data_IF_310330070764
#
_entry.id   IF_310330070764
#
_cell.length_a   1.000
_cell.length_b   1.000
_cell.length_c   1.000
_cell.angle_alpha   90.00
_cell.angle_beta   90.00
_cell.angle_gamma   90.00
#
_symmetry.space_group_name_H-M   'P 1'
#
loop_
_entity.id
_entity.type
_entity.pdbx_description
1 polymer ?
#
# COMPACT_ATOMS: atom_id res chain seq x y z
N UNK A 1 26.92 1.80 6.23
CA UNK A 1 25.81 1.93 6.48
C UNK A 1 24.52 2.01 6.27
N UNK A 2 24.07 0.37 5.62
CA UNK A 2 23.20 0.15 4.94
C UNK A 2 21.48 0.80 6.02
N UNK A 3 21.29 2.05 5.51
CA UNK A 3 19.69 2.43 5.86
C UNK A 3 19.15 1.33 5.74
N UNK A 4 18.60 0.31 6.32
CA UNK A 4 16.96 -0.29 6.21
C UNK A 4 16.19 0.69 5.73
N UNK A 5 15.70 1.16 4.64
CA UNK A 5 14.40 1.99 4.75
C UNK A 5 13.23 1.45 5.43
N UNK A 6 13.03 1.50 6.48
CA UNK A 6 12.23 1.33 7.70
C UNK A 6 10.54 1.73 7.40
N UNK A 7 9.98 0.99 6.57
CA UNK A 7 8.53 1.67 6.29
C UNK A 7 8.11 1.65 7.90
N UNK A 8 7.64 3.01 8.26
CA UNK A 8 6.75 3.28 9.75
C UNK A 8 5.45 3.57 8.77
N UNK A 9 4.95 2.77 9.57
CA UNK A 9 3.19 2.88 9.27
C UNK A 9 2.55 4.16 10.53
N UNK A 10 3.11 4.23 11.60
CA UNK A 10 3.13 5.31 12.55
C UNK A 10 2.32 6.68 11.86
N UNK A 11 1.80 6.97 12.71
CA UNK A 11 1.69 8.54 12.43
C UNK A 11 2.18 9.87 11.77
N UNK A 12 3.55 10.05 12.59
CA UNK A 12 4.17 10.71 12.11
C UNK A 12 5.29 9.72 11.04
N UNK A 13 5.01 8.52 10.94
CA UNK A 13 5.48 7.79 9.75
C UNK A 13 6.04 8.24 8.19
N UNK A 14 6.37 7.59 7.45
CA UNK A 14 6.53 7.72 5.69
C UNK A 14 5.99 7.33 4.73
N UNK A 15 4.80 7.44 5.60
CA UNK A 15 3.49 6.94 4.50
C UNK A 15 2.65 7.21 4.46
N UNK A 16 2.60 9.07 4.54
CA UNK A 16 1.76 9.80 4.19
C UNK A 16 1.33 9.94 2.50
N UNK A 17 1.80 9.62 1.81
CA UNK A 17 2.20 9.46 0.31
C UNK A 17 1.59 8.68 -0.62
N UNK A 18 1.20 7.06 0.54
CA UNK A 18 0.98 5.85 -0.12
C UNK A 18 -0.60 6.34 -0.54
N UNK A 19 -0.74 5.88 -1.81
CA UNK A 19 -2.43 5.87 -1.85
C UNK A 19 -3.20 4.37 -2.00
N UNK A 20 -4.41 4.76 -2.26
CA UNK A 20 -5.33 3.40 -2.27
C UNK A 20 -5.33 3.00 -4.26
N UNK A 21 -5.50 1.96 -3.95
CA UNK A 21 -5.50 1.45 -5.62
C UNK A 21 -6.66 0.35 -5.46
N UNK A 22 -7.95 0.30 -5.80
CA UNK A 22 -8.77 -0.47 -5.88
C UNK A 22 -9.32 -0.63 -7.76
N UNK A 23 -9.66 -2.16 -7.97
CA UNK A 23 -9.57 -2.36 -9.16
C UNK A 23 -11.11 -1.10 -9.91
N UNK A 24 -10.39 -0.95 -11.23
CA UNK A 24 -11.05 0.36 -11.95
C UNK A 24 -11.62 -0.16 -13.40
N UNK A 25 -11.05 -1.21 -14.30
CA UNK A 25 -11.39 -1.98 -15.70
C UNK A 25 -12.16 -2.63 -15.53
N UNK A 26 -13.23 -3.15 -14.80
CA UNK A 26 -14.02 -4.06 -15.46
C UNK A 26 -15.23 -4.31 -14.30
N UNK A 27 -15.65 -2.32 -14.03
CA UNK A 27 -17.08 -2.30 -13.27
C UNK A 27 -16.63 -1.55 -11.81
N UNK A 28 -15.08 -2.35 -11.19
CA UNK A 28 -14.74 -1.82 -9.75
C UNK A 28 -15.58 -1.46 -8.59
N UNK A 29 -15.74 -2.80 -8.04
CA UNK A 29 -16.45 -2.70 -7.39
C UNK A 29 -15.87 -2.84 -5.38
N UNK A 30 -14.63 -2.83 -5.65
CA UNK A 30 -14.19 -2.79 -4.42
C UNK A 30 -13.88 -1.61 -4.05
N UNK A 31 -14.25 -1.40 -2.31
CA UNK A 31 -14.00 -0.14 -1.88
C UNK A 31 -13.05 -0.38 -0.83
N UNK A 32 -12.04 0.39 -0.23
CA UNK A 32 -11.37 0.56 1.21
C UNK A 32 -11.05 2.16 1.25
N UNK A 33 -10.41 2.25 2.58
CA UNK A 33 -10.10 3.37 3.31
C UNK A 33 -9.08 3.24 4.32
N UNK A 34 -8.14 3.96 4.29
CA UNK A 34 -6.33 4.01 5.01
C UNK A 34 -6.71 5.00 6.08
N UNK A 35 -6.64 4.81 7.38
CA UNK A 35 -6.77 5.81 8.39
C UNK A 35 -5.62 5.72 9.00
N UNK A 36 -4.31 6.28 9.09
CA UNK A 36 -3.27 6.95 9.77
C UNK A 36 -3.75 6.78 11.70
N UNK A 37 -3.13 6.38 12.50
CA UNK A 37 -2.95 5.79 14.11
C UNK A 37 -1.55 6.11 14.44
N UNK A 38 -1.16 6.81 15.75
CA UNK A 38 -0.07 6.48 15.90
C UNK A 38 1.04 5.59 15.53
N UNK A 39 0.91 4.44 15.76
CA UNK A 39 1.79 3.35 15.10
C UNK A 39 1.70 2.44 14.36
N UNK A 40 0.30 2.79 13.49
CA UNK A 40 0.09 1.96 12.51
C UNK A 40 -0.99 2.88 11.57
N UNK A 41 -1.08 1.89 10.24
CA UNK A 41 -2.21 2.63 9.32
C UNK A 41 -3.19 1.45 9.01
N UNK A 42 -4.56 1.74 9.49
CA UNK A 42 -5.98 1.11 9.36
C UNK A 42 -5.79 0.97 7.85
N UNK A 43 -5.56 0.26 6.68
CA UNK A 43 -6.04 -0.32 5.50
C UNK A 43 -7.37 -1.12 5.82
N UNK A 44 -8.80 -0.85 5.19
CA UNK A 44 -9.63 -1.79 5.65
C UNK A 44 -10.41 -1.79 4.24
N UNK A 45 -11.58 -2.38 3.60
CA UNK A 45 -12.60 -2.59 2.97
C UNK A 45 -13.36 -3.56 2.97
N UNK A 46 -13.78 -3.71 1.28
CA UNK A 46 -14.28 -5.09 0.94
C UNK A 46 -13.71 -5.48 -0.61
N UNK A 47 -13.61 -6.17 -0.83
CA UNK A 47 -12.75 -6.46 -2.11
C UNK A 47 -14.25 -7.37 -2.92
N UNK A 48 -14.44 -6.88 -4.13
CA UNK A 48 -15.29 -7.64 -4.85
C UNK A 48 -14.97 -9.10 -5.64
N UNK A 49 -15.44 -10.16 -6.14
CA UNK A 49 -15.19 -10.72 -6.66
C UNK A 49 -16.31 -10.81 -8.29
N UNK A 50 -16.99 -9.85 -8.25
CA UNK A 50 -18.07 -10.03 -8.96
C UNK A 50 -16.62 -9.44 -10.32
N UNK A 51 -17.64 -9.58 -11.53
CA UNK A 51 -17.14 -9.26 -13.11
C UNK A 51 -15.57 -9.67 -12.95
N UNK A 52 -15.12 -10.86 -12.77
CA UNK A 52 -13.86 -11.82 -13.24
C UNK A 52 -12.82 -11.36 -12.23
N UNK A 53 -13.52 -10.42 -10.43
CA UNK A 53 -12.52 -10.60 -9.93
C UNK A 53 -12.48 -9.14 -9.11
N UNK A 54 -11.64 -9.28 -8.25
CA UNK A 54 -11.18 -7.66 -7.78
C UNK A 54 -9.89 -7.51 -6.83
N UNK A 55 -9.54 -6.47 -6.44
CA UNK A 55 -8.21 -5.93 -5.74
C UNK A 55 -8.80 -4.59 -5.21
N UNK A 56 -8.24 -4.56 -4.10
CA UNK A 56 -7.61 -3.67 -3.26
C UNK A 56 -6.23 -3.62 -2.68
N UNK A 57 -4.98 -1.98 -2.77
CA UNK A 57 -3.86 -2.25 -2.69
C UNK A 57 -3.93 -0.83 -2.10
N UNK A 58 -3.33 -0.85 -0.62
CA UNK A 58 -2.59 0.12 -0.23
C UNK A 58 -0.72 0.52 -0.90
N UNK A 59 -0.44 1.30 -1.70
CA UNK A 59 0.35 1.36 -2.70
C UNK A 59 1.94 2.65 -2.29
N UNK A 60 2.40 2.45 -1.70
CA UNK A 60 3.87 3.08 -1.74
C UNK A 60 3.94 4.09 -3.29
N UNK A 61 4.66 5.39 -2.89
CA UNK A 61 4.98 6.36 -4.58
C UNK A 61 5.95 5.49 -5.19
N UNK A 62 5.95 5.26 -6.49
CA UNK A 62 7.08 4.94 -7.14
C UNK A 62 8.17 5.90 -7.52
N UNK A 63 9.40 5.12 -6.98
CA UNK A 63 10.65 6.42 -6.74
C UNK A 63 12.03 5.76 -7.56
N UNK A 64 12.94 5.89 -8.06
CA UNK A 64 14.53 5.49 -8.48
C UNK A 64 14.66 4.66 -7.54
N UNK A 65 14.06 3.73 -7.58
CA UNK A 65 14.83 1.98 -6.25
C UNK A 65 15.63 1.58 -7.03
N UNK A 66 16.82 1.64 -6.51
CA UNK A 66 18.35 0.92 -6.97
C UNK A 66 18.34 -0.61 -6.60
N UNK A 67 17.59 -1.21 -6.73
CA UNK A 67 16.80 -2.84 -6.64
C UNK A 67 18.32 -3.67 -6.35
N UNK A 68 19.64 -3.28 -6.73
CA UNK A 68 20.47 -4.09 -6.31
C UNK A 68 21.22 -4.07 -5.02
N UNK A 69 20.60 -3.04 -4.08
CA UNK A 69 20.86 -2.64 -2.88
C UNK A 69 20.24 -3.58 -2.07
N UNK A 70 18.82 -3.91 -2.09
CA UNK A 70 17.92 -4.10 -1.38
C UNK A 70 18.06 -5.85 -1.53
N UNK A 71 18.42 -6.61 -0.54
CA UNK A 71 18.60 -7.98 0.16
C UNK A 71 17.01 -8.71 -0.21
N UNK A 72 16.88 -9.42 -1.08
CA UNK A 72 15.84 -10.30 -1.37
C UNK A 72 15.21 -10.82 0.27
N UNK A 73 14.19 -10.31 0.75
CA UNK A 73 13.57 -11.60 1.84
C UNK A 73 13.94 -12.99 1.76
N UNK A 74 14.60 -13.48 2.44
CA UNK A 74 14.43 -14.88 2.56
C UNK A 74 13.16 -15.30 3.23
#
# INVERSE_FOLDING_TARGET
>A
MYTSDIINFGKDGNTMDWVIVNDGVMGGLSQSTAVSYDNYVLFSGTTSLKNNGGFASYRSPYGLIILKIIKPLK
#
